data_IF_506149928577
#
_entry.id   IF_506149928577
#
_cell.length_a   1.000
_cell.length_b   1.000
_cell.length_c   1.000
_cell.angle_alpha   90.00
_cell.angle_beta   90.00
_cell.angle_gamma   90.00
#
_symmetry.space_group_name_H-M   'P 1'
#
loop_
_entity.id
_entity.type
_entity.pdbx_description
1 polymer ?
#
# COMPACT_ATOMS: atom_id res chain seq x y z
N UNK A 1 -7.53 7.36 -23.14
CA UNK A 1 -6.36 8.45 -22.93
C UNK A 1 -5.15 8.64 -22.57
N UNK A 2 -4.38 7.92 -23.45
CA UNK A 2 -3.11 7.43 -22.97
C UNK A 2 -1.84 8.49 -23.71
N UNK A 3 -2.06 9.51 -22.86
CA UNK A 3 -0.72 10.73 -23.07
C UNK A 3 0.68 10.25 -22.83
N UNK A 4 1.47 9.95 -23.96
CA UNK A 4 3.03 9.39 -23.35
C UNK A 4 3.65 10.76 -23.27
N UNK A 5 2.81 11.77 -23.87
CA UNK A 5 3.41 13.44 -23.47
C UNK A 5 3.45 13.78 -22.03
N UNK A 6 2.62 13.56 -21.51
CA UNK A 6 2.66 13.85 -20.09
C UNK A 6 3.36 12.52 -19.06
N UNK A 7 3.79 11.90 -19.51
CA UNK A 7 5.04 11.05 -18.83
C UNK A 7 6.05 11.42 -18.86
N UNK A 8 6.28 12.23 -20.08
CA UNK A 8 7.52 13.21 -20.48
C UNK A 8 7.63 14.42 -19.99
N UNK A 9 6.48 14.99 -19.26
CA UNK A 9 6.65 16.30 -18.17
C UNK A 9 7.65 16.28 -17.35
N UNK A 10 8.09 17.33 -16.74
CA UNK A 10 8.35 16.75 -15.19
C UNK A 10 7.83 16.49 -14.65
N UNK A 11 6.37 16.70 -14.53
CA UNK A 11 5.03 16.61 -13.44
C UNK A 11 5.12 14.99 -13.48
N UNK A 12 4.83 14.46 -15.03
CA UNK A 12 4.17 12.84 -15.09
C UNK A 12 6.14 12.18 -15.21
N UNK A 13 6.83 12.72 -15.04
CA UNK A 13 8.27 11.88 -14.39
C UNK A 13 7.98 11.90 -12.91
N UNK A 14 7.72 13.16 -11.93
CA UNK A 14 7.28 13.06 -11.11
C UNK A 14 6.61 12.19 -9.82
N UNK A 15 5.27 12.18 -10.60
CA UNK A 15 4.32 10.91 -11.35
C UNK A 15 5.05 9.56 -10.93
N UNK A 16 5.66 9.28 -11.63
CA UNK A 16 5.94 7.66 -11.84
C UNK A 16 7.11 7.56 -10.78
N UNK A 17 8.16 8.44 -10.58
CA UNK A 17 9.25 8.36 -9.20
C UNK A 17 8.59 8.08 -8.01
N UNK A 18 7.34 8.86 -7.74
CA UNK A 18 6.46 8.53 -6.54
C UNK A 18 6.01 7.14 -6.75
N UNK A 19 5.29 6.74 -8.06
CA UNK A 19 4.63 5.61 -8.15
C UNK A 19 5.61 4.40 -8.15
N UNK A 20 7.03 4.49 -8.57
CA UNK A 20 8.42 3.49 -8.53
C UNK A 20 8.43 3.64 -6.90
N UNK A 21 8.68 4.21 -6.24
CA UNK A 21 9.01 4.30 -4.67
C UNK A 21 8.09 4.12 -3.83
N UNK A 22 6.87 3.83 -4.31
CA UNK A 22 5.23 3.03 -3.30
C UNK A 22 5.66 1.66 -3.90
N UNK A 23 6.09 1.43 -5.07
CA UNK A 23 6.38 -0.20 -5.53
C UNK A 23 7.37 -0.89 -4.95
N UNK A 24 8.65 0.15 -5.00
CA UNK A 24 9.58 -0.25 -4.27
C UNK A 24 9.34 -0.74 -2.82
N UNK A 25 8.84 0.22 -1.67
CA UNK A 25 8.62 -0.01 -0.55
C UNK A 25 7.47 -1.29 -0.50
N UNK A 26 6.58 -1.44 -1.60
CA UNK A 26 5.79 -2.89 -1.18
C UNK A 26 6.14 -4.09 -1.87
N UNK A 27 7.17 -3.59 -2.22
CA UNK A 27 7.97 -5.36 -2.72
C UNK A 27 9.11 -5.81 -1.66
N UNK A 28 9.83 -4.71 -1.28
CA UNK A 28 10.69 -4.63 0.44
C UNK A 28 9.68 -5.26 1.37
N UNK A 29 8.79 -4.24 1.59
CA UNK A 29 7.74 -5.05 2.60
C UNK A 29 6.84 -6.34 2.67
N UNK A 30 6.35 -6.58 1.31
CA UNK A 30 6.33 -7.77 1.18
C UNK A 30 7.23 -9.08 1.18
N UNK A 31 8.59 -9.05 1.12
CA UNK A 31 9.88 -9.82 1.75
C UNK A 31 9.74 -9.59 3.36
N UNK A 32 9.60 -8.36 3.97
CA UNK A 32 9.67 -8.48 5.33
C UNK A 32 8.28 -8.73 6.15
N UNK A 33 7.22 -8.88 5.55
CA UNK A 33 6.23 -9.52 6.54
C UNK A 33 5.98 -11.06 6.38
N UNK A 34 6.85 -11.42 6.94
CA UNK A 34 7.51 -13.23 7.97
C UNK A 34 5.90 -13.26 8.68
N UNK A 35 5.04 -12.53 8.56
CA UNK A 35 3.76 -13.00 9.46
C UNK A 35 2.22 -12.87 8.33
N UNK A 36 1.82 -13.34 8.34
CA UNK A 36 0.02 -12.32 8.07
C UNK A 36 -0.37 -11.71 9.03
N UNK A 37 -0.18 -10.93 8.95
CA UNK A 37 -1.08 -9.03 9.74
C UNK A 37 -2.72 -9.55 9.94
N UNK A 38 -3.10 -10.63 10.36
CA UNK A 38 -4.04 -11.00 11.06
C UNK A 38 -4.70 -9.54 11.71
N UNK A 39 -5.64 -9.49 11.10
CA UNK A 39 -6.16 -8.15 11.97
C UNK A 39 -6.70 -8.95 13.22
N UNK A 40 -5.86 -7.93 14.48
CA UNK A 40 -6.49 -8.63 15.90
C UNK A 40 -7.91 -8.57 16.01
N UNK A 41 -8.44 -9.49 16.23
CA UNK A 41 -9.71 -9.58 16.66
C UNK A 41 -9.57 -9.37 17.83
N UNK A 42 -10.82 -7.89 17.98
CA UNK A 42 -10.75 -6.99 19.75
C UNK A 42 -11.71 -8.33 20.15
N UNK A 43 -11.16 -8.49 21.05
CA UNK A 43 -12.37 -9.27 22.41
C UNK A 43 -13.62 -8.62 22.67
N UNK A 44 -14.29 -9.00 21.59
CA UNK A 44 -15.69 -8.25 22.10
C UNK A 44 -16.21 -9.12 23.54
N UNK A 45 -16.16 -8.46 24.57
CA UNK A 45 -16.48 -9.01 25.51
C UNK A 45 -18.28 -9.62 25.79
N UNK A 46 -18.34 -10.25 25.12
CA UNK A 46 -20.33 -10.35 25.33
C UNK A 46 -20.47 -10.83 26.55
N UNK A 47 -20.81 -9.92 26.96
CA UNK A 47 -21.47 -9.99 28.52
C UNK A 47 -22.97 -10.11 28.04
N UNK A 48 -23.19 -11.46 28.55
CA UNK A 48 -24.83 -11.64 28.61
C UNK A 48 -25.19 -11.37 29.64
N UNK A 49 -26.04 -10.56 29.72
CA UNK A 49 -27.13 -10.08 30.63
C UNK A 49 -28.02 -11.14 31.24
N UNK A 50 -27.90 -11.68 32.26
CA UNK A 50 -28.70 -12.91 32.46
C UNK A 50 -29.99 -12.04 33.60
#
# INVERSE_FOLDING_TARGET
>A
MYNRRFFQSRLGQAALASIAAMMAFVALSTQMQASPAFAAAMPVEAVELA
#
